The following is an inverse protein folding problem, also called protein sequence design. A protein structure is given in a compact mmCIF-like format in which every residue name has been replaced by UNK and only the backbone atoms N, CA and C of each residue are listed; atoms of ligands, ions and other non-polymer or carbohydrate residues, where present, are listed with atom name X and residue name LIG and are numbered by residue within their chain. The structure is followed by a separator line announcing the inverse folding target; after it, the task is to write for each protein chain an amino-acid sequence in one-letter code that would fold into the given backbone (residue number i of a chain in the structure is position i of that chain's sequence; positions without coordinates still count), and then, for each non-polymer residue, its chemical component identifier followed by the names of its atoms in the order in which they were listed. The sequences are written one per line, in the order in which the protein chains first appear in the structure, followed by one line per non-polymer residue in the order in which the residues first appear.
data_IF_184377814396
#
_entry.id   IF_184377814396
#
_cell.length_a   1.000
_cell.length_b   1.000
_cell.length_c   1.000
_cell.angle_alpha   90.00
_cell.angle_beta   90.00
_cell.angle_gamma   90.00
#
_symmetry.space_group_name_H-M   'P 1'
#
loop_
_entity.id
_entity.type
_entity.pdbx_description
1 polymer ?
#
# COMPACT_ATOMS: atom_id res chain seq x y z
N UNK A 1 14.29 5.89 7.60
CA UNK A 1 13.37 6.26 8.00
C UNK A 1 12.23 6.51 7.02
N UNK A 2 10.79 6.27 7.36
CA UNK A 2 10.03 6.46 5.75
C UNK A 2 8.94 7.09 5.73
N UNK A 3 8.43 7.48 4.69
CA UNK A 3 7.37 8.34 4.76
C UNK A 3 6.31 8.20 5.54
N UNK A 4 5.41 9.36 6.25
CA UNK A 4 4.24 9.18 7.19
C UNK A 4 3.03 8.71 5.90
N UNK A 5 3.20 8.95 4.78
CA UNK A 5 2.00 8.16 3.83
C UNK A 5 2.42 7.03 3.58
N UNK A 6 3.18 6.43 3.85
CA UNK A 6 3.41 4.66 4.09
C UNK A 6 2.41 4.43 5.28
N UNK A 7 2.30 5.02 6.66
CA UNK A 7 1.56 4.42 7.89
C UNK A 7 0.34 5.74 8.17
N UNK A 8 -0.52 5.38 6.91
CA UNK A 8 -1.36 6.46 7.48
C UNK A 8 -2.36 5.87 8.98
N UNK A 9 -2.89 4.97 9.00
CA UNK A 9 -3.76 4.51 9.51
C UNK A 9 -2.84 4.47 10.94
N UNK A 10 -1.25 4.03 11.12
CA UNK A 10 -0.82 4.57 12.50
C UNK A 10 -0.55 6.26 12.96
N UNK A 11 -0.50 7.48 12.16
CA UNK A 11 -0.28 8.34 11.69
C UNK A 11 -1.72 8.68 12.10
N UNK A 12 -2.69 8.56 11.54
CA UNK A 12 -3.63 9.65 11.83
C UNK A 12 -4.53 8.29 12.90
N UNK A 13 -4.55 7.02 13.29
CA UNK A 13 -4.83 6.89 14.38
C UNK A 13 -4.67 7.76 15.82
N UNK A 14 -3.08 8.04 15.74
CA UNK A 14 -2.27 8.76 16.74
C UNK A 14 -2.81 9.71 17.21
N UNK A 15 -3.55 10.58 15.98
CA UNK A 15 -4.46 12.06 16.16
C UNK A 15 -5.96 11.96 16.46
N UNK A 16 -6.57 10.45 16.61
CA UNK A 16 -7.92 10.13 16.70
C UNK A 16 -8.64 8.82 16.43
N UNK A 17 -8.67 7.81 17.62
CA UNK A 17 -9.00 6.09 17.83
C UNK A 17 -9.73 6.11 15.85
N UNK A 18 -11.39 7.42 16.12
CA UNK A 18 -11.97 6.90 15.07
C UNK A 18 -11.32 7.08 13.73
N UNK A 19 -10.21 6.58 13.16
CA UNK A 19 -9.37 6.80 12.34
C UNK A 19 -8.39 5.38 11.62
N UNK A 20 -8.47 4.38 12.83
CA UNK A 20 -8.39 3.05 13.28
C UNK A 20 -9.17 1.97 12.40
N UNK A 21 -10.32 2.17 11.96
CA UNK A 21 -11.62 1.67 11.42
C UNK A 21 -11.60 2.19 9.80
N UNK A 22 -10.89 3.18 9.05
CA UNK A 22 -10.95 3.51 8.36
C UNK A 22 -9.87 2.76 7.25
N UNK A 23 -10.31 3.17 5.51
CA UNK A 23 -9.29 2.76 5.06
C UNK A 23 -8.36 3.46 4.38
N UNK A 24 -7.40 2.52 4.01
CA UNK A 24 -6.06 3.54 3.94
C UNK A 24 -6.01 4.79 3.19
N UNK A 25 -6.92 4.33 2.16
CA UNK A 25 -6.56 5.36 0.92
C UNK A 25 -7.44 6.66 1.13
N UNK A 26 -8.35 6.40 1.85
CA UNK A 26 -9.32 7.56 2.73
C UNK A 26 -8.37 8.06 3.38
N UNK A 27 -7.81 7.44 4.48
CA UNK A 27 -6.77 8.41 5.14
C UNK A 27 -5.60 9.23 4.53
N UNK A 28 -5.18 8.64 3.41
CA UNK A 28 -4.35 9.35 2.69
C UNK A 28 -5.02 10.74 2.27
N UNK A 29 -6.25 10.46 1.94
CA UNK A 29 -6.55 11.99 1.51
C UNK A 29 -6.78 12.72 3.05
N UNK A 30 -7.24 12.47 3.91
CA UNK A 30 -7.48 12.84 4.74
C UNK A 30 -6.29 13.85 5.84
N UNK A 31 -5.24 12.69 5.96
CA UNK A 31 -3.72 13.42 6.58
C UNK A 31 -3.42 14.23 5.54
N UNK A 32 -3.27 14.23 3.91
CA UNK A 32 -2.88 15.18 3.37
C UNK A 32 -3.94 16.84 3.40
N UNK A 33 -4.98 16.38 3.57
CA UNK A 33 -5.74 17.54 4.52
C UNK A 33 -5.56 18.33 5.79
N UNK A 34 -4.92 16.79 6.71
CA UNK A 34 -4.71 17.42 8.10
C UNK A 34 -3.32 18.42 7.82
N UNK A 35 -2.44 17.75 7.61
CA UNK A 35 -1.51 18.20 7.26
C UNK A 35 -1.33 19.43 6.09
N UNK A 36 -1.77 19.84 5.44
CA UNK A 36 -1.74 20.81 4.38
C UNK A 36 -1.05 20.39 3.11
N UNK A 37 0.13 19.04 3.31
CA UNK A 37 0.78 18.97 2.35
C UNK A 37 0.31 17.87 0.89
N UNK A 38 0.75 18.10 -0.07
CA UNK A 38 0.21 17.07 -1.15
C UNK A 38 0.33 15.76 -1.04
N UNK A 39 -0.73 14.95 -1.91
CA UNK A 39 -0.15 13.63 -1.68
C UNK A 39 0.97 13.19 -2.52
N UNK A 40 2.55 12.47 -1.87
CA UNK A 40 3.14 12.35 -3.01
C UNK A 40 2.96 11.84 -4.39
N UNK A 41 3.32 11.65 -5.56
CA UNK A 41 2.82 11.02 -6.89
C UNK A 41 3.04 9.48 -7.08
N UNK A 42 3.57 9.09 -6.16
CA UNK A 42 4.12 7.57 -6.09
C UNK A 42 2.70 6.74 -5.21
N UNK A 43 2.13 7.57 -4.30
CA UNK A 43 1.15 7.26 -3.68
C UNK A 43 -0.16 7.88 -4.47
N UNK A 44 -0.37 8.84 -5.26
CA UNK A 44 -1.14 8.73 -5.76
C UNK A 44 -1.68 8.05 -7.52
N UNK A 45 -0.53 7.42 -7.62
CA UNK A 45 -0.42 6.59 -8.52
C UNK A 45 -1.37 5.15 -8.51
N UNK A 46 -1.24 4.75 -7.11
CA UNK A 46 -1.83 3.49 -6.39
C UNK A 46 -3.16 3.65 -6.40
N UNK A 47 -3.81 4.36 -6.59
CA UNK A 47 -5.53 4.68 -6.57
C UNK A 47 -5.98 3.96 -8.17
N UNK A 48 -6.74 3.35 -7.64
CA UNK A 48 -7.14 2.20 -8.91
C UNK A 48 -5.90 1.62 -9.91
N UNK A 49 -4.87 1.19 -9.51
CA UNK A 49 -4.27 0.33 -9.27
C UNK A 49 -4.70 -1.28 -9.36
N UNK A 50 -4.55 -2.21 -10.12
CA UNK A 50 -4.83 -3.80 -9.95
C UNK A 50 -4.01 -4.07 -8.98
N UNK A 51 -4.07 -5.20 -7.99
CA UNK A 51 -3.26 -5.64 -7.56
C UNK A 51 -2.70 -6.94 -8.54
N UNK A 52 -1.61 -6.96 -8.83
CA UNK A 52 -0.41 -7.81 -9.45
C UNK A 52 0.00 -8.96 -9.14
N UNK A 53 -0.31 -9.39 -7.87
CA UNK A 53 0.52 -10.66 -6.99
C UNK A 53 -0.35 -10.74 -5.48
N UNK A 54 -1.70 -11.75 -6.00
CA UNK A 54 -2.38 -11.72 -4.72
C UNK A 54 -2.47 -13.79 -4.33
N UNK A 55 -1.40 -14.25 -4.92
CA UNK A 55 -0.89 -15.87 -4.35
C UNK A 55 -0.52 -15.42 -2.93
N UNK A 56 -0.87 -16.52 -2.34
CA UNK A 56 -0.53 -17.13 -0.65
C UNK A 56 -0.18 -18.52 -1.02
N UNK A 57 0.98 -18.70 -0.39
CA UNK A 57 1.75 -19.72 -0.44
C UNK A 57 2.27 -20.25 1.06
N UNK A 58 3.15 -21.24 1.23
CA UNK A 58 3.89 -22.02 2.79
C UNK A 58 5.21 -21.32 2.30
N UNK A 59 5.97 -21.31 3.17
CA UNK A 59 6.92 -20.54 3.61
C UNK A 59 7.79 -21.40 2.60
N UNK A 60 8.06 -22.88 2.21
CA UNK A 60 8.63 -23.75 1.70
C UNK A 60 8.31 -23.58 0.00
N UNK A 61 6.95 -23.08 -0.15
CA UNK A 61 6.89 -22.80 -1.42
C UNK A 61 7.05 -21.56 -1.74
N UNK A 62 7.75 -20.42 -1.49
CA UNK A 62 8.19 -19.09 -1.80
C UNK A 62 8.71 -19.13 -3.32
N UNK A 63 10.29 -20.08 -2.80
CA UNK A 63 10.65 -20.14 -4.28
C UNK A 63 10.69 -20.62 -5.58
N UNK A 64 9.28 -21.61 -5.85
CA UNK A 64 8.69 -21.60 -6.49
C UNK A 64 7.44 -20.62 -7.04
N UNK A 65 7.27 -20.28 -6.09
CA UNK A 65 5.98 -19.22 -6.54
C UNK A 65 6.31 -18.24 -7.29
N UNK A 66 7.58 -17.41 -6.94
CA UNK A 66 8.52 -16.59 -7.22
C UNK A 66 8.71 -16.42 -8.32
N UNK A 67 9.52 -17.77 -8.91
CA UNK A 67 9.81 -18.64 -9.95
C UNK A 67 8.70 -18.40 -11.02
N UNK A 68 7.72 -19.40 -10.75
CA UNK A 68 6.19 -19.07 -11.75
C UNK A 68 6.09 -17.71 -12.00
N UNK A 69 5.77 -16.66 -11.15
CA UNK A 69 5.90 -15.36 -11.80
C UNK A 69 7.06 -14.90 -12.63
N UNK A 70 7.85 -14.85 -12.14
CA UNK A 70 9.36 -14.22 -13.30
C UNK A 70 9.10 -14.82 -14.39
N UNK A 71 8.98 -16.27 -14.72
CA UNK A 71 8.48 -17.18 -15.91
C UNK A 71 7.27 -16.35 -16.80
N UNK A 72 6.63 -16.70 -16.44
CA UNK A 72 5.48 -16.29 -17.02
C UNK A 72 5.53 -14.83 -17.36
N UNK A 73 6.20 -14.06 -17.27
CA UNK A 73 6.22 -12.84 -17.84
C UNK A 73 7.33 -12.15 -18.12
N UNK A 74 8.34 -13.21 -19.10
CA UNK A 74 9.49 -12.97 -19.79
C UNK A 74 8.19 -12.83 -21.30
N UNK A 75 7.44 -11.57 -21.74
CA UNK A 75 7.32 -11.02 -22.93
C UNK A 75 8.66 -10.48 -23.27
N UNK A 76 9.28 -10.64 -24.44
CA UNK A 76 10.28 -10.41 -25.31
C UNK A 76 9.60 -9.51 -26.04
#
# INVERSE_FOLDING_TARGET
TASPFKFTRAVMGALDNRYNSEDDFKLVKLMSRAAGIEIPKPMKKLDGCKVMHDTVCETGQMETEVRKFLSERCHC
#
